data_IF_803848917534
#
_entry.id   IF_803848917534
#
_cell.length_a   1.000
_cell.length_b   1.000
_cell.length_c   1.000
_cell.angle_alpha   90.00
_cell.angle_beta   90.00
_cell.angle_gamma   90.00
#
_symmetry.space_group_name_H-M   'P 1'
#
loop_
_entity.id
_entity.type
_entity.pdbx_description
1 polymer ?
#
# COMPACT_ATOMS: atom_id res chain seq x y z
N UNK A 1 -8.52 26.30 -34.65
CA UNK A 1 -8.90 26.55 -33.73
C UNK A 1 -7.52 25.80 -32.64
N UNK A 2 -7.04 26.08 -31.71
CA UNK A 2 -6.13 24.85 -31.26
C UNK A 2 -7.35 24.55 -29.65
N UNK A 3 -7.16 23.28 -29.43
CA UNK A 3 -8.03 22.66 -28.29
C UNK A 3 -7.15 22.22 -27.02
N UNK A 4 -7.70 22.30 -26.08
CA UNK A 4 -6.77 21.92 -24.79
C UNK A 4 -7.60 20.20 -24.07
N UNK A 5 -7.06 19.32 -23.60
CA UNK A 5 -7.68 18.09 -23.11
C UNK A 5 -7.20 18.73 -21.74
N UNK A 6 -8.33 18.55 -20.79
CA UNK A 6 -8.23 18.33 -19.66
C UNK A 6 -8.66 16.80 -18.64
N UNK A 7 -7.33 16.79 -18.04
CA UNK A 7 -7.90 15.58 -16.99
C UNK A 7 -8.47 15.58 -15.68
N UNK A 8 -9.35 14.97 -15.47
CA UNK A 8 -10.29 14.63 -13.84
C UNK A 8 -9.43 13.27 -13.28
N UNK A 9 -8.86 13.57 -12.09
CA UNK A 9 -8.35 12.20 -11.03
C UNK A 9 -9.15 12.64 -9.80
N UNK A 10 -9.88 11.27 -10.17
CA UNK A 10 -11.00 10.96 -9.07
C UNK A 10 -9.47 9.87 -7.88
N UNK A 11 -10.10 10.51 -6.73
CA UNK A 11 -9.31 9.95 -5.27
C UNK A 11 -10.50 9.45 -4.84
N UNK A 12 -9.66 7.47 -4.56
CA UNK A 12 -10.88 6.80 -4.03
C UNK A 12 -9.86 6.18 -2.45
N UNK A 13 -10.55 6.29 -1.76
CA UNK A 13 -10.57 5.53 0.38
C UNK A 13 -10.93 4.52 0.64
N UNK A 14 -10.22 3.48 0.57
CA UNK A 14 -11.09 2.45 1.21
C UNK A 14 -10.27 1.95 2.65
N UNK A 15 -11.13 1.50 3.39
CA UNK A 15 -10.70 1.16 4.83
C UNK A 15 -10.62 -0.29 4.52
N UNK A 16 -9.41 -1.13 5.11
CA UNK A 16 -9.05 -2.17 4.76
C UNK A 16 -8.83 -2.91 6.35
N UNK A 17 -9.32 -3.24 7.17
CA UNK A 17 -8.88 -3.59 8.50
C UNK A 17 -7.87 -4.84 8.72
N UNK A 18 -7.29 -4.22 9.67
CA UNK A 18 -6.07 -5.45 10.11
C UNK A 18 -5.24 -5.69 8.85
N UNK A 19 -5.01 -4.73 8.09
CA UNK A 19 -4.11 -4.67 6.69
C UNK A 19 -2.70 -4.90 7.60
N UNK A 20 -2.17 -3.82 8.77
CA UNK A 20 -0.62 -3.98 9.38
C UNK A 20 -0.62 -4.91 10.12
N UNK A 21 -1.57 -5.51 10.63
CA UNK A 21 -1.21 -7.00 11.38
C UNK A 21 -1.34 -8.08 10.35
N UNK A 22 -1.41 -8.07 9.12
CA UNK A 22 -1.16 -8.86 7.92
C UNK A 22 0.09 -8.64 7.48
N UNK A 23 0.44 -7.24 7.40
CA UNK A 23 2.11 -7.23 6.61
C UNK A 23 3.39 -7.82 7.71
N UNK A 24 2.82 -7.47 9.15
CA UNK A 24 3.31 -7.63 10.46
C UNK A 24 3.57 -9.47 10.22
N UNK A 25 2.65 -10.19 10.14
CA UNK A 25 2.68 -11.71 9.81
C UNK A 25 3.40 -12.04 8.58
N UNK A 26 3.54 -11.60 7.54
CA UNK A 26 4.19 -11.49 6.50
C UNK A 26 5.44 -11.08 6.63
N UNK A 27 5.75 -10.03 7.41
CA UNK A 27 7.31 -9.89 7.74
C UNK A 27 8.13 -10.51 8.49
N UNK A 28 7.37 -11.04 9.94
CA UNK A 28 8.02 -12.12 10.62
C UNK A 28 8.06 -13.26 9.95
N UNK A 29 7.45 -13.90 9.18
CA UNK A 29 7.86 -14.95 7.99
C UNK A 29 8.84 -14.82 6.94
N UNK A 30 9.54 -13.90 7.08
CA UNK A 30 10.57 -13.34 5.48
C UNK A 30 12.15 -13.59 6.70
N UNK A 31 12.85 -13.72 5.86
CA UNK A 31 14.34 -14.19 6.66
C UNK A 31 15.33 -12.73 6.44
N UNK A 32 14.63 -11.61 5.73
CA UNK A 32 15.35 -10.58 5.79
C UNK A 32 14.99 -10.25 6.37
N UNK A 33 15.99 -9.01 7.02
CA UNK A 33 15.65 -7.90 8.36
C UNK A 33 15.14 -6.91 7.82
N UNK A 34 14.11 -6.16 8.53
CA UNK A 34 13.81 -5.18 8.31
C UNK A 34 13.74 -3.98 7.67
N UNK A 35 14.72 -3.66 7.71
CA UNK A 35 15.88 -2.64 6.86
C UNK A 35 16.39 -2.75 5.48
N UNK A 36 16.51 -4.07 5.22
CA UNK A 36 16.30 -4.81 4.07
C UNK A 36 14.69 -5.00 3.06
N UNK A 37 14.08 -5.49 3.90
CA UNK A 37 12.54 -4.93 3.25
C UNK A 37 12.39 -3.48 2.91
N UNK A 38 12.57 -2.52 4.05
CA UNK A 38 12.36 -0.89 3.48
C UNK A 38 12.60 -0.48 2.54
N UNK A 39 13.77 -1.01 1.97
CA UNK A 39 15.05 -0.54 1.39
C UNK A 39 14.84 -1.56 0.15
N UNK A 40 13.90 -2.22 -0.25
CA UNK A 40 13.79 -3.19 -1.66
C UNK A 40 11.69 -2.09 -1.74
N UNK A 41 11.18 -1.69 -0.35
CA UNK A 41 9.68 -1.23 -0.57
C UNK A 41 10.19 0.33 -0.77
N UNK A 42 11.26 0.89 -1.21
CA UNK A 42 11.36 2.15 -0.96
C UNK A 42 10.94 3.20 0.12
N UNK A 43 10.38 2.54 1.30
CA UNK A 43 10.22 3.83 2.23
C UNK A 43 11.27 3.63 3.53
N UNK A 44 10.70 4.03 4.83
CA UNK A 44 11.53 4.37 5.59
C UNK A 44 11.06 3.10 6.86
N UNK A 45 11.41 3.07 7.83
CA UNK A 45 11.26 1.71 9.05
C UNK A 45 10.12 3.28 9.89
N UNK A 46 10.42 3.89 10.02
CA UNK A 46 9.37 4.79 10.30
C UNK A 46 7.89 4.88 10.13
N UNK A 47 7.83 4.85 8.67
CA UNK A 47 6.55 4.37 7.83
C UNK A 47 5.99 2.97 7.84
N UNK A 48 7.15 2.14 7.55
CA UNK A 48 6.86 0.80 8.43
C UNK A 48 6.34 0.39 9.27
N UNK A 49 7.09 1.22 10.67
CA UNK A 49 6.03 0.36 11.76
C UNK A 49 4.29 1.36 11.66
N UNK A 50 4.45 2.77 11.13
CA UNK A 50 2.78 3.15 11.28
C UNK A 50 2.24 1.98 10.82
N UNK A 51 2.63 1.88 9.61
CA UNK A 51 1.91 0.59 8.78
C UNK A 51 0.99 -0.38 9.74
N UNK A 52 2.66 -1.25 10.08
CA UNK A 52 2.24 -2.18 11.01
C UNK A 52 1.09 -2.07 12.33
N UNK A 53 1.40 -1.16 12.79
CA UNK A 53 0.66 0.07 14.17
C UNK A 53 -0.72 0.55 13.30
N UNK A 54 -1.44 0.79 12.38
CA UNK A 54 -2.23 1.44 11.54
C UNK A 54 -2.45 2.47 12.33
N UNK A 55 -1.46 3.40 12.25
CA UNK A 55 -1.67 4.84 12.80
C UNK A 55 -0.53 5.52 11.75
N UNK A 56 -1.31 5.47 10.60
CA UNK A 56 -0.73 6.48 9.43
C UNK A 56 -1.41 7.81 9.57
N UNK A 57 -0.46 9.01 9.38
CA UNK A 57 -1.48 10.22 9.23
C UNK A 57 -2.15 10.28 7.96
N UNK A 58 -1.59 9.87 6.82
CA UNK A 58 -2.38 9.77 5.66
C UNK A 58 -2.77 8.35 5.12
N UNK A 59 -3.50 7.63 4.29
CA UNK A 59 -3.66 6.77 3.72
C UNK A 59 -3.00 6.13 2.84
N UNK A 60 -1.79 4.67 2.98
CA UNK A 60 -1.56 4.35 1.96
C UNK A 60 -1.71 4.44 0.65
N UNK A 61 -0.91 4.35 0.20
CA UNK A 61 -0.82 4.34 -1.61
C UNK A 61 -1.29 2.69 -1.72
N UNK A 62 -1.98 2.22 -2.76
CA UNK A 62 -2.21 1.64 -3.47
C UNK A 62 -0.81 0.78 -3.85
N UNK A 63 -0.12 1.82 -4.72
CA UNK A 63 1.13 1.30 -5.11
C UNK A 63 2.17 0.74 -4.33
N UNK A 64 2.68 1.74 -2.20
CA UNK A 64 2.70 1.54 -1.61
C UNK A 64 2.36 -0.65 -1.06
N UNK A 65 1.59 -0.58 -0.84
CA UNK A 65 0.66 -2.24 -0.58
C UNK A 65 1.08 -3.16 -1.92
N UNK A 66 1.37 -2.66 -3.38
CA UNK A 66 1.50 -3.65 -4.25
C UNK A 66 2.86 -3.93 -4.00
N UNK A 67 3.55 -3.29 -3.88
CA UNK A 67 5.02 -3.27 -3.89
C UNK A 67 5.50 -4.26 -2.63
N UNK A 68 4.75 -4.10 -1.33
CA UNK A 68 4.91 -4.56 -0.24
C UNK A 68 4.45 -6.17 -0.29
N UNK A 69 3.31 -6.23 -1.55
CA UNK A 69 2.89 -7.99 -1.79
C UNK A 69 4.10 -8.11 -2.96
N UNK A 70 4.69 -7.68 -3.34
CA UNK A 70 5.83 -8.12 -4.08
C UNK A 70 7.00 -8.65 -3.56
N UNK A 71 7.27 -7.91 -2.72
CA UNK A 71 8.76 -8.02 -2.06
C UNK A 71 8.57 -9.06 -1.14
N UNK A 72 7.25 -8.97 -0.21
CA UNK A 72 6.98 -10.33 0.55
C UNK A 72 6.39 -11.64 0.11
N UNK A 73 6.45 -11.55 -1.11
CA UNK A 73 5.41 -12.23 -2.22
C UNK A 73 4.35 -13.35 -1.06
N UNK A 74 3.51 -12.23 -0.79
CA UNK A 74 1.82 -12.79 -0.21
C UNK A 74 0.65 -11.76 -0.89
N UNK A 75 -0.11 -12.16 -0.30
CA UNK A 75 -1.34 -11.03 -1.06
C UNK A 75 -2.12 -10.96 -0.02
N UNK A 76 -2.47 -9.63 -0.27
CA UNK A 76 -2.97 -8.71 1.36
C UNK A 76 -4.34 -8.72 0.75
N UNK A 77 -4.85 -9.05 0.07
CA UNK A 77 -6.71 -8.57 -0.56
C UNK A 77 -7.19 -7.24 -0.43
N UNK A 78 -6.61 -6.33 -1.07
CA UNK A 78 -6.89 -5.11 -1.19
C UNK A 78 -7.74 -5.00 -2.26
N UNK A 79 -8.67 -4.42 -2.65
CA UNK A 79 -9.63 -4.48 -3.53
C UNK A 79 -10.08 -3.48 -3.99
N UNK A 80 -9.90 -2.38 -4.96
CA UNK A 80 -10.89 -1.19 -5.28
C UNK A 80 -12.16 -1.83 -6.08
N UNK A 81 -13.14 -1.77 -5.87
CA UNK A 81 -14.22 -2.23 -6.47
C UNK A 81 -14.16 -0.70 -7.61
N UNK A 82 -14.03 -1.27 -9.04
CA UNK A 82 -14.44 -0.22 -10.04
C UNK A 82 -15.98 -0.08 -10.28
N UNK A 83 -16.42 0.80 -9.39
CA UNK A 83 -18.04 1.07 -9.92
C UNK A 83 -18.07 1.30 -11.23
N UNK A 84 -19.08 0.35 -11.86
CA UNK A 84 -19.11 0.73 -13.08
C UNK A 84 -19.83 1.78 -13.87
N UNK A 85 -19.76 2.71 -14.62
CA UNK A 85 -20.05 3.62 -14.78
C UNK A 85 -22.08 2.92 -15.26
N UNK A 86 -22.93 3.24 -14.48
CA UNK A 86 -24.17 3.10 -15.58
C UNK A 86 -24.23 3.86 -16.88
#
# INVERSE_FOLDING_TARGET
>A
MKTVQVKRVVETVRDFPNLGGKIRRAREQDKRSLSEICRQCGISRAYWYQLESEDLRAPATESIIRRIEEILSVDLNVVFEEKKPS
#
